data_IF_792710305770
#
_entry.id   IF_792710305770
#
_cell.length_a   1.000
_cell.length_b   1.000
_cell.length_c   1.000
_cell.angle_alpha   90.00
_cell.angle_beta   90.00
_cell.angle_gamma   90.00
#
_symmetry.space_group_name_H-M   'P 1'
#
loop_
_entity.id
_entity.type
_entity.pdbx_description
1 polymer ?
#
# COMPACT_ATOMS: atom_id res chain seq x y z
N UNK A 1 17.52 -6.59 -35.60
CA UNK A 1 17.91 -5.79 -34.45
C UNK A 1 16.65 -4.42 -34.49
N UNK A 2 15.33 -4.92 -33.36
CA UNK A 2 14.13 -4.45 -33.59
C UNK A 2 14.42 -2.71 -32.30
N UNK A 3 13.72 -1.79 -33.17
CA UNK A 3 13.71 -0.94 -32.18
C UNK A 3 12.74 -0.85 -30.60
N UNK A 4 12.94 -1.47 -29.91
CA UNK A 4 12.11 -1.26 -28.78
C UNK A 4 12.28 -0.31 -27.41
N UNK A 5 13.00 0.39 -27.82
CA UNK A 5 13.86 1.46 -27.14
C UNK A 5 12.78 2.79 -27.15
N UNK A 6 12.17 3.06 -28.19
CA UNK A 6 11.57 4.20 -28.14
C UNK A 6 9.85 4.75 -27.68
N UNK A 7 9.40 3.31 -27.60
CA UNK A 7 7.60 3.49 -27.49
C UNK A 7 7.80 3.19 -25.73
N UNK A 8 8.79 3.19 -24.94
CA UNK A 8 8.32 3.12 -23.82
C UNK A 8 8.00 4.13 -22.51
N UNK A 9 8.44 5.62 -22.83
CA UNK A 9 8.46 6.76 -21.75
C UNK A 9 6.82 7.23 -22.60
N UNK A 10 6.32 8.01 -23.62
CA UNK A 10 5.38 8.16 -23.58
C UNK A 10 3.97 7.45 -23.28
N UNK A 11 3.86 6.20 -23.27
CA UNK A 11 2.93 5.72 -22.84
C UNK A 11 2.92 5.31 -21.89
N UNK A 12 3.95 5.23 -20.49
CA UNK A 12 3.93 5.02 -19.42
C UNK A 12 3.45 6.50 -18.82
N UNK A 13 3.71 7.61 -19.32
CA UNK A 13 3.18 9.02 -19.14
C UNK A 13 1.88 9.00 -18.96
N UNK A 14 1.21 8.46 -20.15
CA UNK A 14 -0.26 8.62 -20.08
C UNK A 14 -0.66 7.71 -19.05
N UNK A 15 -0.32 6.84 -18.87
CA UNK A 15 -1.17 5.69 -17.60
C UNK A 15 -0.58 6.17 -16.62
N UNK A 16 0.21 6.56 -16.20
CA UNK A 16 0.76 7.24 -14.98
C UNK A 16 -0.52 9.18 -14.81
N UNK A 17 -1.13 9.40 -15.84
CA UNK A 17 -1.65 10.45 -15.71
C UNK A 17 -2.94 9.81 -15.20
N UNK A 18 -3.37 9.13 -16.09
CA UNK A 18 -4.66 8.23 -15.80
C UNK A 18 -5.02 7.92 -14.85
N UNK A 19 -3.99 6.60 -14.01
CA UNK A 19 -3.69 6.53 -12.62
C UNK A 19 -3.85 7.35 -11.78
N UNK A 20 -3.08 8.59 -11.76
CA UNK A 20 -2.99 9.62 -10.55
C UNK A 20 -4.71 10.36 -10.57
N UNK A 21 -5.54 10.85 -12.06
CA UNK A 21 -6.47 11.10 -12.16
C UNK A 21 -7.81 10.50 -11.27
N UNK A 22 -7.68 9.29 -12.12
CA UNK A 22 -8.58 8.07 -10.73
C UNK A 22 -8.13 8.05 -9.56
N UNK A 23 -7.05 7.63 -8.90
CA UNK A 23 -6.48 7.92 -7.61
C UNK A 23 -7.38 9.26 -6.92
N UNK A 24 -7.07 10.08 -7.98
CA UNK A 24 -7.25 11.36 -7.21
C UNK A 24 -9.27 11.75 -6.71
N UNK A 25 -9.43 11.21 -8.06
CA UNK A 25 -11.30 11.11 -7.87
C UNK A 25 -11.66 10.15 -6.99
N UNK A 26 -11.07 9.05 -6.64
CA UNK A 26 -11.63 8.21 -5.81
C UNK A 26 -11.17 8.96 -4.35
N UNK A 27 -9.67 9.54 -3.87
CA UNK A 27 -9.89 10.11 -2.60
C UNK A 27 -10.50 10.89 -2.62
N UNK A 28 -11.05 11.79 -3.54
CA UNK A 28 -11.98 12.90 -3.16
C UNK A 28 -13.54 12.74 -2.85
N UNK A 29 -13.97 11.57 -3.54
CA UNK A 29 -15.30 10.84 -3.55
C UNK A 29 -15.62 10.11 -2.55
N UNK A 30 -14.41 10.06 -1.04
CA UNK A 30 -14.45 9.12 -0.22
C UNK A 30 -14.95 7.73 -0.41
N UNK A 31 -14.59 6.93 -1.21
CA UNK A 31 -15.54 5.81 -1.77
C UNK A 31 -14.49 4.29 -1.18
N UNK A 32 -13.20 4.59 -0.71
CA UNK A 32 -12.50 4.22 -0.36
C UNK A 32 -12.65 3.86 0.80
N UNK A 33 -12.52 5.54 1.80
CA UNK A 33 -13.22 5.72 3.12
C UNK A 33 -14.35 4.63 3.78
N UNK A 34 -15.29 4.51 2.42
CA UNK A 34 -16.73 3.49 3.30
C UNK A 34 -15.73 2.34 3.13
N UNK A 35 -15.64 1.34 2.14
CA UNK A 35 -14.48 0.35 2.31
C UNK A 35 -14.09 -0.13 3.88
N UNK A 36 -13.07 0.81 3.60
CA UNK A 36 -12.45 0.82 4.96
C UNK A 36 -12.75 0.59 6.48
N UNK A 37 -13.85 1.78 6.21
CA UNK A 37 -14.73 1.74 7.92
C UNK A 37 -16.08 0.29 7.65
N UNK A 38 -16.13 -0.09 6.82
CA UNK A 38 -16.78 -1.67 6.55
C UNK A 38 -15.79 -2.63 7.31
N UNK A 39 -14.76 -2.63 7.14
CA UNK A 39 -13.57 -3.36 7.21
C UNK A 39 -13.40 -3.39 8.83
N UNK A 40 -12.85 -1.90 8.98
CA UNK A 40 -12.49 -1.75 9.98
C UNK A 40 -13.80 -1.81 12.08
N UNK A 41 -15.26 -1.88 11.43
CA UNK A 41 -15.87 -2.40 11.94
C UNK A 41 -16.10 -3.54 12.37
N UNK A 42 -15.12 -4.55 11.75
CA UNK A 42 -14.71 -6.04 12.16
C UNK A 42 -13.56 -6.34 12.57
N UNK A 43 -12.64 -5.21 12.68
CA UNK A 43 -11.46 -5.19 12.89
C UNK A 43 -10.88 -4.54 14.22
N UNK A 44 -11.33 -5.10 15.37
CA UNK A 44 -11.22 -4.91 16.85
C UNK A 44 -10.02 -5.17 17.37
N UNK A 45 -8.59 -5.72 16.71
CA UNK A 45 -7.80 -6.19 17.51
C UNK A 45 -6.42 -5.60 16.69
N UNK A 46 -5.35 -5.53 16.84
CA UNK A 46 -4.21 -4.77 16.50
C UNK A 46 -3.86 -6.02 15.24
N UNK A 47 -3.63 -7.19 15.68
CA UNK A 47 -3.61 -7.89 14.27
C UNK A 47 -4.80 -7.82 13.30
N UNK A 48 -5.69 -7.91 13.36
CA UNK A 48 -7.45 -7.93 13.13
C UNK A 48 -6.73 -6.33 11.69
N UNK A 49 -6.45 -5.49 12.53
CA UNK A 49 -6.21 -3.89 11.99
C UNK A 49 -5.10 -3.98 10.95
N UNK A 50 -4.11 -4.75 11.48
CA UNK A 50 -3.01 -4.93 10.42
C UNK A 50 -3.27 -5.77 9.38
N UNK A 51 -4.00 -6.91 9.19
CA UNK A 51 -4.20 -8.01 8.70
C UNK A 51 -5.17 -7.16 7.31
N UNK A 52 -5.91 -6.13 7.88
CA UNK A 52 -7.00 -5.65 7.18
C UNK A 52 -6.35 -4.40 6.36
N UNK A 53 -5.17 -4.19 7.06
CA UNK A 53 -4.48 -2.86 5.97
C UNK A 53 -3.45 -3.41 4.94
N UNK A 54 -3.06 -4.95 5.53
CA UNK A 54 -2.27 -5.64 4.26
C UNK A 54 -2.89 -6.11 2.85
N UNK A 55 -4.06 -6.72 3.54
CA UNK A 55 -5.31 -6.69 2.50
C UNK A 55 -5.67 -5.73 1.25
N UNK A 56 -5.73 -4.50 1.89
CA UNK A 56 -6.40 -3.72 1.65
C UNK A 56 -5.52 -3.10 0.64
N UNK A 57 -3.94 -3.21 0.86
CA UNK A 57 -3.09 -2.25 0.01
C UNK A 57 -2.71 -3.31 -0.98
N UNK A 58 -2.71 -4.92 -0.78
CA UNK A 58 -2.89 -5.89 -2.15
C UNK A 58 -4.07 -5.76 -2.68
N UNK A 59 -5.27 -5.47 -1.79
CA UNK A 59 -6.41 -5.11 -3.32
C UNK A 59 -6.13 -3.42 -3.81
N UNK A 60 -5.51 -3.41 -3.94
CA UNK A 60 -4.68 -1.37 -3.89
C UNK A 60 -4.67 -1.76 -5.34
N UNK A 61 -3.45 -2.64 -5.06
CA UNK A 61 -2.19 -3.27 -6.24
C UNK A 61 -3.10 -3.56 -7.16
N UNK A 62 -3.50 -4.25 -6.99
CA UNK A 62 -4.71 -5.36 -8.50
C UNK A 62 -5.84 -4.08 -8.81
N UNK A 63 -6.08 -2.98 -8.59
CA UNK A 63 -6.91 -2.40 -8.92
C UNK A 63 -6.44 -0.96 -9.39
N UNK A 64 -5.25 -0.73 -8.45
CA UNK A 64 -4.70 0.40 -9.09
C UNK A 64 -3.12 0.36 -10.18
N UNK A 65 -3.33 0.71 -11.35
CA UNK A 65 -2.06 0.46 -11.96
C UNK A 65 -0.82 1.14 -11.44
N UNK A 66 -0.55 1.60 -10.40
CA UNK A 66 0.50 2.24 -9.40
C UNK A 66 0.78 2.14 -8.23
N UNK A 67 1.45 1.65 -8.27
CA UNK A 67 2.48 0.43 -6.36
C UNK A 67 2.24 2.39 -5.56
N UNK A 68 2.85 3.44 -5.91
CA UNK A 68 3.19 4.62 -5.73
C UNK A 68 1.38 5.52 -4.72
N UNK A 69 0.47 5.07 -5.47
CA UNK A 69 -1.06 5.64 -5.35
C UNK A 69 -1.47 4.21 -4.02
N UNK A 70 -0.82 3.00 -4.45
CA UNK A 70 -1.75 2.00 -3.32
C UNK A 70 -1.26 2.62 -1.71
N UNK A 71 0.37 2.74 -1.77
CA UNK A 71 1.26 2.90 -0.56
C UNK A 71 0.37 4.30 -0.11
N UNK A 72 -0.20 5.11 -0.48
CA UNK A 72 -0.10 6.45 -0.19
C UNK A 72 -1.57 6.39 0.68
N UNK A 73 -2.86 6.08 -1.14
CA UNK A 73 -3.36 5.52 -0.51
C UNK A 73 -3.88 4.83 0.78
N UNK A 74 -3.06 3.57 0.64
CA UNK A 74 -3.78 2.84 2.29
C UNK A 74 -3.10 3.18 3.27
N UNK A 75 -1.78 4.28 3.50
CA UNK A 75 -1.09 4.85 4.63
C UNK A 75 -2.65 5.65 4.86
N UNK A 76 -2.81 6.72 3.98
CA UNK A 76 -3.97 7.71 4.81
C UNK A 76 -5.14 7.02 4.99
N UNK A 77 -5.64 6.63 4.25
CA UNK A 77 -7.15 5.57 4.97
C UNK A 77 -6.68 4.74 6.13
N UNK A 78 -5.78 4.37 6.92
CA UNK A 78 -5.84 3.87 8.15
C UNK A 78 -4.76 4.22 9.00
N UNK A 79 -4.38 5.61 8.48
CA UNK A 79 -3.23 6.84 9.51
C UNK A 79 -4.34 6.81 11.00
N UNK A 80 -5.54 7.44 10.69
CA UNK A 80 -6.28 7.18 11.99
C UNK A 80 -6.89 6.36 12.59
N UNK A 81 -6.71 5.00 12.51
CA UNK A 81 -7.08 3.77 13.05
C UNK A 81 -5.93 3.60 14.02
N UNK A 82 -5.10 3.41 13.04
CA UNK A 82 -3.57 3.47 14.01
C UNK A 82 -3.68 4.10 15.23
N UNK A 83 -3.60 5.32 14.99
CA UNK A 83 -3.46 6.92 15.98
C UNK A 83 -4.91 6.05 17.03
N UNK A 84 -5.87 5.73 16.33
CA UNK A 84 -6.85 5.61 17.71
C UNK A 84 -7.17 4.42 18.39
N UNK A 85 -6.37 3.47 18.19
CA UNK A 85 -5.51 2.42 18.86
C UNK A 85 -4.25 2.30 19.19
N UNK A 86 -3.79 3.59 19.94
CA UNK A 86 -2.72 3.78 20.05
C UNK A 86 -1.29 3.32 19.73
N UNK A 87 -1.44 3.00 18.42
CA UNK A 87 -0.24 2.60 17.52
C UNK A 87 0.58 3.04 17.03
N UNK A 88 2.18 3.35 17.33
CA UNK A 88 3.24 4.14 16.56
C UNK A 88 2.90 4.22 14.77
N UNK A 89 2.74 5.45 14.40
CA UNK A 89 2.62 5.48 12.75
C UNK A 89 3.22 4.50 12.04
N UNK A 90 4.57 4.31 12.86
CA UNK A 90 5.62 3.07 11.92
C UNK A 90 5.14 1.85 11.85
N UNK A 91 4.31 1.41 12.50
CA UNK A 91 3.56 -0.21 12.44
C UNK A 91 3.00 -0.09 11.48
N UNK A 92 2.07 0.83 10.93
CA UNK A 92 1.42 1.65 9.49
C UNK A 92 2.40 1.80 8.72
N UNK A 93 3.73 1.89 8.96
CA UNK A 93 4.10 2.07 7.35
C UNK A 93 4.93 1.04 7.41
N UNK A 94 5.02 -0.13 8.10
CA UNK A 94 6.16 -1.62 7.96
C UNK A 94 4.80 -2.10 7.04
N UNK A 95 3.45 -2.24 7.82
CA UNK A 95 2.04 -2.71 7.03
C UNK A 95 2.18 -2.79 5.22
N UNK A 96 2.73 -1.32 4.99
CA UNK A 96 2.08 -0.51 3.94
C UNK A 96 3.09 -1.04 3.25
N UNK A 97 4.32 -0.64 3.90
CA UNK A 97 5.90 -1.60 2.84
C UNK A 97 5.62 -2.81 2.55
N UNK A 98 5.72 -3.93 3.49
CA UNK A 98 5.14 -4.90 3.35
C UNK A 98 4.46 -5.53 2.08
N UNK A 99 3.49 -4.61 2.26
CA UNK A 99 2.52 -5.62 1.69
C UNK A 99 2.16 -4.67 0.22
N UNK A 100 2.31 -3.54 0.00
CA UNK A 100 2.08 -2.58 -1.06
C UNK A 100 3.21 -2.66 -1.78
N UNK A 101 4.25 -2.47 -1.42
CA UNK A 101 5.55 -2.19 -2.23
C UNK A 101 6.23 -3.54 -3.28
N UNK A 102 5.68 -4.79 -2.16
CA UNK A 102 6.25 -5.99 -2.24
C UNK A 102 5.49 -6.83 -3.24
N UNK A 103 4.26 -6.39 -3.13
CA UNK A 103 3.29 -7.28 -3.79
C UNK A 103 2.90 -6.19 -5.31
N UNK A 104 3.48 -5.51 -5.65
CA UNK A 104 2.86 -4.27 -6.62
C UNK A 104 3.61 -5.38 -8.03
N UNK A 105 5.18 -5.94 -7.54
CA UNK A 105 6.05 -6.75 -8.92
C UNK A 105 5.13 -7.69 -9.30
N UNK A 106 4.45 -8.74 -8.77
CA UNK A 106 3.02 -9.96 -8.82
C UNK A 106 2.39 -9.58 -9.84
N UNK A 107 1.59 -8.43 -9.91
CA UNK A 107 0.37 -7.82 -10.77
C UNK A 107 1.09 -7.44 -12.35
N UNK A 108 0.48 -7.94 -13.19
CA UNK A 108 1.33 -7.83 -14.42
C UNK A 108 1.19 -6.09 -14.90
N UNK A 109 -0.27 -5.56 -14.84
CA UNK A 109 -0.66 -4.44 -15.39
C UNK A 109 -0.38 -3.45 -14.12
N UNK A 110 0.53 -3.82 -13.09
CA UNK A 110 1.07 -2.54 -12.14
C UNK A 110 2.51 -2.54 -12.59
N UNK A 111 2.59 -0.80 -12.59
CA UNK A 111 3.95 -0.27 -12.52
C UNK A 111 5.23 -1.16 -12.13
N UNK A 112 5.05 -1.88 -10.80
CA UNK A 112 6.19 -2.84 -10.63
C UNK A 112 6.32 -3.77 -11.13
N UNK A 113 5.07 -4.74 -11.34
CA UNK A 113 5.36 -5.68 -12.30
C UNK A 113 5.88 -5.77 -13.75
N UNK A 114 5.29 -4.47 -14.65
CA UNK A 114 5.83 -3.90 -15.56
C UNK A 114 7.32 -3.78 -15.84
N UNK A 115 7.46 -3.17 -15.03
CA UNK A 115 9.12 -2.54 -14.98
C UNK A 115 10.14 -3.95 -14.71
N UNK A 116 9.58 -4.80 -14.24
CA UNK A 116 10.22 -6.13 -13.38
C UNK A 116 10.21 -7.22 -14.99
N UNK A 117 9.06 -7.13 -15.35
CA UNK A 117 9.08 -8.30 -16.92
C UNK A 117 10.09 -7.45 -17.78
N UNK A 118 10.19 -6.07 -17.98
CA UNK A 118 11.04 -5.17 -18.69
C UNK A 118 11.85 -5.49 -18.97
N UNK A 119 12.67 -6.06 -17.78
CA UNK A 119 14.24 -5.88 -16.85
C UNK A 119 14.70 -7.29 -17.29
N UNK A 120 13.73 -8.04 -16.85
CA UNK A 120 14.48 -9.47 -16.55
C UNK A 120 14.01 -10.17 -18.04
N UNK A 121 13.01 -9.67 -19.05
CA UNK A 121 13.15 -9.78 -20.49
C UNK A 121 11.90 -10.83 -20.15
N UNK A 122 11.19 -11.30 -19.17
CA UNK A 122 10.33 -12.37 -19.41
C UNK A 122 9.01 -11.80 -18.64
N UNK A 123 7.89 -12.73 -19.13
CA UNK A 123 6.51 -12.20 -18.41
C UNK A 123 6.33 -12.35 -16.82
N UNK A 124 5.27 -11.71 -16.49
CA UNK A 124 5.42 -11.32 -14.98
C UNK A 124 4.58 -13.03 -14.50
N UNK A 125 3.95 -13.51 -15.27
CA UNK A 125 3.25 -14.61 -15.20
C UNK A 125 4.33 -15.85 -14.54
N UNK A 126 5.96 -15.88 -15.72
CA UNK A 126 6.75 -16.78 -15.47
C UNK A 126 7.61 -16.60 -14.35
N UNK A 127 7.85 -15.29 -13.75
CA UNK A 127 8.86 -15.42 -12.66
C UNK A 127 7.76 -15.07 -10.93
N UNK A 128 5.83 -15.10 -11.24
CA UNK A 128 5.35 -15.28 -10.26
C UNK A 128 5.47 -16.36 -9.01
N UNK A 129 5.65 -17.42 -9.24
CA UNK A 129 5.37 -18.66 -8.94
C UNK A 129 7.32 -18.57 -7.93
N UNK A 130 8.56 -18.00 -8.26
CA UNK A 130 9.60 -17.90 -7.96
C UNK A 130 10.07 -16.54 -6.78
N UNK A 131 9.23 -15.52 -7.06
CA UNK A 131 9.24 -14.49 -6.35
C UNK A 131 8.68 -14.99 -4.54
N UNK A 132 9.33 -15.56 -3.75
CA UNK A 132 8.81 -16.56 -2.83
C UNK A 132 8.74 -15.24 -1.53
N UNK A 133 9.62 -14.22 -1.94
CA UNK A 133 9.46 -12.99 -0.99
C UNK A 133 8.57 -12.31 -0.93
N UNK A 134 7.83 -11.78 -2.55
CA UNK A 134 6.83 -11.34 -2.54
C UNK A 134 5.68 -11.69 -1.74
N UNK A 135 5.48 -13.24 -2.25
CA UNK A 135 4.64 -13.90 -1.33
C UNK A 135 4.74 -14.46 0.00
N UNK A 136 5.54 -14.44 0.53
CA UNK A 136 5.86 -14.72 2.13
C UNK A 136 5.97 -13.42 3.19
N UNK A 137 6.63 -12.43 2.20
CA UNK A 137 6.61 -11.27 3.40
C UNK A 137 5.20 -10.75 4.13
N UNK A 138 4.03 -10.80 2.84
CA UNK A 138 2.94 -10.05 3.59
C UNK A 138 2.55 -11.01 4.80
N UNK A 139 2.75 -12.13 4.63
CA UNK A 139 2.23 -13.27 5.09
C UNK A 139 3.06 -13.34 6.47
N UNK A 140 4.28 -12.87 6.64
CA UNK A 140 5.07 -12.83 7.93
C UNK A 140 4.65 -11.64 8.73
N UNK A 141 4.27 -10.45 8.25
CA UNK A 141 3.39 -9.04 8.28
C UNK A 141 2.30 -9.28 9.26
N UNK A 142 1.83 -10.27 8.80
CA UNK A 142 0.26 -10.41 9.19
C UNK A 142 0.55 -11.37 10.50
N UNK A 143 1.45 -12.46 10.56
CA UNK A 143 1.50 -13.34 11.85
C UNK A 143 2.33 -12.30 12.85
N UNK A 144 3.04 -11.38 12.57
CA UNK A 144 3.94 -10.81 13.37
C UNK A 144 2.67 -9.72 14.27
N UNK A 145 1.67 -9.19 13.39
CA UNK A 145 0.51 -8.25 13.76
C UNK A 145 -0.38 -9.08 14.60
N UNK A 146 -0.33 -10.62 14.52
CA UNK A 146 -1.31 -11.55 15.45
C UNK A 146 -0.62 -11.48 16.39
N UNK A 147 0.75 -11.96 16.98
CA UNK A 147 1.88 -12.26 17.64
C UNK A 147 2.11 -10.70 18.74
N UNK A 148 1.78 -9.74 18.28
CA UNK A 148 2.48 -8.53 18.61
C UNK A 148 3.54 -8.24 18.89
N UNK A 149 4.45 -8.86 17.74
CA UNK A 149 5.44 -9.05 17.74
C UNK A 149 6.09 -7.74 16.98
N UNK A 150 6.87 -7.13 17.56
CA UNK A 150 7.50 -5.52 17.45
C UNK A 150 6.76 -4.97 17.24
N UNK A 151 5.60 -4.52 17.89
CA UNK A 151 4.49 -3.46 17.55
C UNK A 151 4.81 -2.34 18.48
N UNK A 152 5.09 -1.30 18.22
CA UNK A 152 5.41 0.19 19.24
C UNK A 152 4.14 0.76 19.34
N UNK A 153 3.58 0.60 20.91
CA UNK A 153 2.80 1.58 21.28
C UNK A 153 3.01 2.86 20.96
N UNK A 154 2.13 3.57 20.72
CA UNK A 154 2.46 5.42 20.74
C UNK A 154 2.59 6.15 22.25
N UNK A 155 3.99 6.44 22.22
CA UNK A 155 4.84 7.21 23.11
C UNK A 155 3.70 8.68 23.21
N UNK A 156 4.07 9.25 24.35
CA UNK A 156 3.60 10.64 24.73
C UNK A 156 3.95 11.70 24.26
N UNK A 157 5.42 11.71 24.10
CA UNK A 157 6.12 12.52 23.25
C UNK A 157 5.50 12.56 21.81
N UNK A 158 5.37 11.76 21.36
CA UNK A 158 4.52 11.28 19.64
C UNK A 158 3.57 11.73 19.52
N UNK A 159 2.87 12.74 20.37
CA UNK A 159 1.46 13.22 20.62
C UNK A 159 1.81 14.72 20.12
N UNK A 160 2.70 14.90 20.92
CA UNK A 160 2.83 16.79 20.52
C UNK A 160 3.32 17.49 19.34
N UNK A 161 3.85 16.78 18.20
CA UNK A 161 3.82 17.44 17.06
C UNK A 161 3.06 17.15 16.39
N UNK A 162 2.14 16.30 16.65
CA UNK A 162 1.12 15.93 15.64
C UNK A 162 -0.22 17.03 15.79
N UNK A 163 -0.56 17.28 17.22
CA UNK A 163 -1.84 18.42 17.41
C UNK A 163 -0.88 19.77 17.04
N UNK A 164 0.16 20.12 17.52
CA UNK A 164 0.41 21.49 16.63
C UNK A 164 0.37 21.33 15.15
N UNK A 165 0.54 20.76 14.32
CA UNK A 165 0.64 20.42 12.95
C UNK A 165 -1.25 20.91 12.60
N UNK A 166 -1.83 20.26 13.42
CA UNK A 166 -3.40 20.52 13.07
C UNK A 166 -3.93 21.73 13.51
N UNK A 167 -3.38 22.08 14.45
CA UNK A 167 -3.47 23.99 15.19
C UNK A 167 -2.65 25.02 14.22
N UNK A 168 -1.98 24.38 13.02
CA UNK A 168 -1.17 25.41 12.49
C UNK A 168 -2.00 25.79 11.06
N UNK A 169 -3.23 25.08 10.82
CA UNK A 169 -3.77 24.89 9.30
C UNK A 169 -4.77 25.70 9.58
N UNK A 170 -4.95 26.78 10.09
CA UNK A 170 -5.82 27.94 10.39
C UNK A 170 -5.19 28.77 9.61
#
# INVERSE_FOLDING_TARGET
LHPVAHSFPTRRSSDLICAMMFGGIMEKTNQLRVVVTVILKKAQSTGSVITATILTAIGSNLILCDQYMSIVMTGKMYAQSFTDMGLHPKNLSRAVEDSATVTANLVPWNSGGAYQAATLGVPTIAYLPFNFFCWITPIVSMLYGWFNITIDPMEEEDELPAMAAEQGAF
#
